data_IF_395776852932
#
_entry.id   IF_395776852932
#
_cell.length_a   1.000
_cell.length_b   1.000
_cell.length_c   1.000
_cell.angle_alpha   90.00
_cell.angle_beta   90.00
_cell.angle_gamma   90.00
#
_symmetry.space_group_name_H-M   'P 1'
#
loop_
_entity.id
_entity.type
_entity.pdbx_description
1 polymer ?
#
# COMPACT_ATOMS: atom_id res chain seq x y z
N UNK A 1 -44.08 -99.72 20.19
CA UNK A 1 -44.04 -99.28 18.84
C UNK A 1 -42.36 -98.66 19.19
N UNK A 2 -41.32 -99.32 18.84
CA UNK A 2 -39.77 -98.88 19.30
C UNK A 2 -38.53 -99.23 17.74
N UNK A 3 -38.67 -97.95 17.35
CA UNK A 3 -37.95 -97.01 16.25
C UNK A 3 -36.56 -98.03 16.32
N UNK A 4 -36.43 -99.52 15.70
CA UNK A 4 -34.94 -99.63 15.51
C UNK A 4 -34.19 -99.07 14.85
N UNK A 5 -33.62 -98.09 14.68
CA UNK A 5 -32.57 -97.30 13.65
C UNK A 5 -31.24 -98.60 13.45
N UNK A 6 -31.60 -99.16 11.87
CA UNK A 6 -30.68 -99.54 11.61
C UNK A 6 -29.67 -98.63 11.34
N UNK A 7 -27.98 -98.54 12.36
CA UNK A 7 -26.38 -97.95 12.25
C UNK A 7 -26.38 -97.79 10.63
N UNK A 8 -26.17 -96.39 9.98
CA UNK A 8 -25.43 -96.50 8.61
C UNK A 8 -24.26 -97.00 8.72
N UNK A 9 -23.63 -97.98 8.38
CA UNK A 9 -22.38 -98.70 8.02
C UNK A 9 -21.73 -97.52 7.10
N UNK A 10 -20.69 -96.84 8.07
CA UNK A 10 -20.02 -95.78 7.03
C UNK A 10 -18.99 -96.96 5.92
N UNK A 11 -19.63 -96.52 5.08
CA UNK A 11 -18.53 -96.55 3.66
C UNK A 11 -17.27 -96.45 3.74
N UNK A 12 -16.79 -97.93 3.79
CA UNK A 12 -15.09 -98.17 4.22
C UNK A 12 -14.79 -97.81 2.63
N UNK A 13 -14.61 -96.51 2.27
CA UNK A 13 -13.56 -96.05 0.79
C UNK A 13 -12.34 -97.04 0.82
N UNK A 14 -11.98 -97.22 -0.06
CA UNK A 14 -10.46 -98.79 -0.33
C UNK A 14 -9.44 -97.91 0.51
N UNK A 15 -8.85 -98.74 0.97
CA UNK A 15 -7.58 -98.25 1.56
C UNK A 15 -6.42 -98.82 0.84
N UNK A 16 -6.31 -99.53 -0.10
CA UNK A 16 -5.55 -99.62 -1.25
C UNK A 16 -6.15 -98.89 -2.41
N UNK A 17 -5.39 -98.56 -3.88
CA UNK A 17 -5.35 -97.97 -4.99
C UNK A 17 -6.26 -99.16 -5.89
N UNK A 18 -5.87 -100.52 -5.45
CA UNK A 18 -6.26 -101.56 -6.18
C UNK A 18 -7.60 -101.84 -5.78
N UNK A 19 -8.35 -100.79 -4.59
CA UNK A 19 -9.66 -101.38 -4.20
C UNK A 19 -10.74 -100.26 -5.04
N UNK A 20 -9.66 -99.38 -5.20
CA UNK A 20 -10.54 -98.40 -6.25
C UNK A 20 -11.06 -99.30 -7.39
N UNK A 21 -12.61 -99.13 -7.60
CA UNK A 21 -13.26 -100.20 -8.38
C UNK A 21 -13.42 -98.96 -9.68
N UNK A 22 -12.53 -98.07 -9.74
CA UNK A 22 -12.73 -96.54 -11.00
C UNK A 22 -11.41 -96.49 -11.81
N UNK A 23 -10.55 -97.44 -10.57
CA UNK A 23 -8.92 -97.53 -11.27
C UNK A 23 -8.41 -98.36 -11.76
N UNK A 24 -7.27 -98.98 -13.53
CA UNK A 24 -6.93 -99.69 -13.26
C UNK A 24 -5.55 -99.67 -13.05
N UNK A 25 -4.92 -100.25 -12.70
CA UNK A 25 -3.52 -100.48 -12.83
C UNK A 25 -2.47 -101.84 -13.34
N UNK A 26 -1.78 -101.71 -14.42
CA UNK A 26 -1.17 -102.48 -14.70
C UNK A 26 0.24 -101.47 -15.39
N UNK A 27 1.52 -102.84 -14.75
CA UNK A 27 2.35 -102.93 -15.59
C UNK A 27 3.17 -101.38 -14.49
N UNK A 28 3.17 -101.08 -13.23
CA UNK A 28 3.50 -100.03 -12.66
C UNK A 28 5.28 -99.55 -13.07
N UNK A 29 5.19 -98.39 -13.48
CA UNK A 29 6.72 -98.20 -13.32
C UNK A 29 6.83 -96.59 -12.72
N UNK A 30 8.28 -96.48 -11.96
CA UNK A 30 8.46 -95.11 -11.37
C UNK A 30 8.18 -93.78 -12.65
N UNK A 31 7.47 -92.59 -12.16
CA UNK A 31 7.44 -91.43 -13.26
C UNK A 31 5.92 -91.60 -14.34
N UNK A 32 4.96 -92.77 -13.79
CA UNK A 32 3.42 -93.07 -14.21
C UNK A 32 2.58 -91.89 -13.08
N UNK A 33 1.80 -91.51 -14.25
CA UNK A 33 0.28 -90.69 -13.40
C UNK A 33 -0.64 -91.19 -13.93
N UNK A 34 -1.97 -91.33 -12.91
CA UNK A 34 -3.28 -91.46 -13.09
C UNK A 34 -4.16 -90.91 -14.18
N UNK A 35 -4.14 -91.06 -15.07
CA UNK A 35 -4.85 -90.38 -16.43
C UNK A 35 -5.91 -91.18 -16.86
N UNK A 36 -7.19 -90.69 -16.56
CA UNK A 36 -8.81 -90.46 -16.91
C UNK A 36 -9.05 -91.20 -18.37
N UNK A 37 -9.54 -92.88 -18.61
CA UNK A 37 -9.77 -93.07 -19.95
C UNK A 37 -10.44 -93.14 -20.35
N UNK A 38 -11.34 -92.41 -21.08
CA UNK A 38 -12.97 -92.24 -21.48
C UNK A 38 -12.88 -93.40 -22.03
N UNK A 39 -12.38 -94.49 -23.16
CA UNK A 39 -12.49 -95.12 -23.68
C UNK A 39 -12.71 -96.84 -22.60
N UNK A 40 -12.01 -96.97 -21.58
CA UNK A 40 -12.61 -97.91 -20.21
C UNK A 40 -13.46 -97.67 -19.49
N UNK A 41 -13.28 -95.89 -19.43
CA UNK A 41 -14.41 -95.34 -18.36
C UNK A 41 -13.29 -95.25 -17.00
N UNK A 42 -11.95 -95.76 -17.12
CA UNK A 42 -11.74 -95.76 -15.58
C UNK A 42 -9.88 -94.88 -15.15
N UNK A 43 -9.77 -94.78 -14.12
CA UNK A 43 -8.25 -94.32 -13.79
C UNK A 43 -7.19 -94.80 -14.41
N UNK A 44 -6.17 -95.04 -15.68
CA UNK A 44 -5.29 -95.64 -15.57
C UNK A 44 -4.05 -95.33 -15.32
N UNK A 45 -2.78 -95.89 -14.91
CA UNK A 45 -1.81 -95.28 -14.84
C UNK A 45 -0.98 -95.21 -16.11
N UNK A 46 -0.63 -94.21 -16.57
CA UNK A 46 0.18 -94.22 -17.80
C UNK A 46 2.06 -93.11 -17.92
N UNK A 47 2.45 -93.51 -18.56
CA UNK A 47 3.37 -92.78 -18.44
C UNK A 47 3.55 -91.40 -18.44
N UNK A 48 3.97 -90.64 -17.42
CA UNK A 48 4.02 -89.06 -17.90
C UNK A 48 4.51 -88.40 -19.45
N UNK A 49 3.61 -88.05 -19.94
CA UNK A 49 4.18 -87.58 -21.30
C UNK A 49 4.75 -86.38 -21.29
N UNK A 50 5.50 -85.65 -21.97
CA UNK A 50 5.90 -84.41 -21.76
C UNK A 50 6.66 -83.66 -21.20
N UNK A 51 7.35 -84.51 -19.69
CA UNK A 51 8.39 -84.55 -19.46
C UNK A 51 9.00 -83.31 -20.20
N UNK A 52 9.64 -82.47 -19.98
CA UNK A 52 10.60 -81.26 -20.73
C UNK A 52 12.09 -81.58 -19.84
N UNK A 53 13.22 -81.85 -21.15
CA UNK A 53 14.26 -81.93 -20.21
C UNK A 53 15.34 -80.96 -20.54
N UNK A 54 15.84 -79.87 -19.41
CA UNK A 54 16.66 -78.90 -19.87
C UNK A 54 17.94 -79.52 -20.62
N UNK A 55 18.36 -79.32 -21.68
CA UNK A 55 19.47 -80.06 -22.37
C UNK A 55 20.32 -78.80 -22.81
N UNK A 56 19.98 -77.18 -22.16
CA UNK A 56 21.18 -75.81 -22.52
C UNK A 56 20.79 -75.24 -23.08
N UNK A 57 21.81 -75.07 -23.59
CA UNK A 57 21.62 -74.08 -25.07
C UNK A 57 21.81 -74.34 -26.45
N UNK A 58 20.73 -73.43 -27.11
CA UNK A 58 21.21 -73.74 -28.75
C UNK A 58 21.06 -72.42 -29.36
N UNK A 59 22.22 -72.70 -30.37
CA UNK A 59 22.41 -71.47 -31.10
C UNK A 59 21.91 -71.63 -32.54
N UNK A 60 20.70 -70.84 -32.79
CA UNK A 60 20.07 -70.48 -34.05
C UNK A 60 20.42 -70.73 -35.49
N UNK A 61 22.01 -69.88 -35.02
CA UNK A 61 22.91 -69.47 -36.32
C UNK A 61 23.70 -70.69 -36.71
N UNK A 62 24.46 -71.47 -35.82
CA UNK A 62 25.58 -72.30 -36.29
C UNK A 62 24.71 -73.92 -36.14
N UNK A 63 23.29 -73.97 -35.37
CA UNK A 63 22.25 -75.34 -35.29
C UNK A 63 22.93 -76.31 -34.47
N UNK A 64 24.01 -75.90 -33.32
CA UNK A 64 24.22 -76.46 -32.34
C UNK A 64 23.64 -76.53 -31.24
N UNK A 65 23.31 -77.45 -30.04
CA UNK A 65 23.59 -78.64 -30.68
C UNK A 65 23.15 -79.54 -31.18
N UNK A 66 23.70 -80.53 -32.35
CA UNK A 66 23.19 -80.75 -33.52
C UNK A 66 22.04 -82.08 -32.84
N UNK A 67 21.10 -81.78 -33.65
CA UNK A 67 19.61 -82.39 -33.10
C UNK A 67 19.63 -83.84 -33.63
N UNK A 68 19.98 -83.99 -34.34
CA UNK A 68 19.45 -85.48 -35.15
C UNK A 68 18.96 -86.20 -34.62
N UNK A 69 19.76 -86.66 -33.48
CA UNK A 69 19.26 -87.77 -32.05
C UNK A 69 18.73 -87.30 -31.05
N UNK A 70 18.38 -85.90 -31.09
CA UNK A 70 17.57 -85.29 -29.79
C UNK A 70 16.44 -86.16 -29.54
N UNK A 71 15.73 -86.49 -28.65
CA UNK A 71 14.49 -87.13 -28.01
C UNK A 71 13.66 -86.32 -27.54
N UNK A 72 12.08 -86.91 -27.68
CA UNK A 72 11.05 -86.12 -27.07
C UNK A 72 11.55 -85.59 -26.30
N UNK A 73 11.16 -84.13 -25.77
CA UNK A 73 10.83 -83.75 -24.68
C UNK A 73 12.31 -82.86 -24.32
N UNK A 74 13.46 -83.10 -25.15
CA UNK A 74 14.60 -82.30 -25.06
C UNK A 74 13.99 -80.76 -25.57
N UNK A 75 15.05 -79.74 -23.80
CA UNK A 75 14.25 -78.67 -24.25
C UNK A 75 15.80 -77.86 -24.47
N UNK A 76 15.39 -76.76 -25.27
CA UNK A 76 16.76 -75.85 -25.20
C UNK A 76 16.37 -74.33 -25.20
N UNK A 77 17.01 -73.88 -24.82
CA UNK A 77 17.05 -72.23 -24.69
C UNK A 77 17.92 -71.58 -25.89
N UNK A 78 17.20 -70.22 -26.19
CA UNK A 78 18.18 -69.88 -27.76
C UNK A 78 19.07 -68.77 -26.97
N UNK A 79 20.47 -68.81 -27.28
CA UNK A 79 21.84 -67.98 -26.81
C UNK A 79 21.65 -67.21 -27.70
N UNK A 80 21.71 -67.82 -29.15
CA UNK A 80 22.34 -66.80 -30.28
C UNK A 80 21.10 -67.13 -31.22
N UNK A 81 20.70 -65.90 -31.74
CA UNK A 81 19.36 -65.78 -32.97
C UNK A 81 19.98 -66.16 -33.77
N UNK A 82 18.90 -66.68 -34.90
CA UNK A 82 19.29 -66.87 -36.31
C UNK A 82 17.85 -67.92 -36.91
N UNK A 83 18.11 -68.41 -38.01
CA UNK A 83 17.00 -69.09 -38.86
C UNK A 83 17.79 -70.26 -38.73
N UNK A 84 16.88 -71.45 -38.22
CA UNK A 84 16.83 -72.59 -38.16
C UNK A 84 15.74 -73.41 -38.25
N UNK A 85 15.82 -74.61 -39.48
CA UNK A 85 14.44 -75.25 -39.26
C UNK A 85 13.59 -74.84 -39.99
N UNK A 86 13.67 -73.51 -40.58
CA UNK A 86 12.72 -72.51 -41.20
C UNK A 86 12.03 -71.89 -40.56
N UNK A 87 12.42 -71.52 -39.15
CA UNK A 87 11.89 -71.18 -38.26
C UNK A 87 12.82 -70.17 -37.75
N UNK A 88 12.55 -68.53 -37.81
CA UNK A 88 13.30 -67.45 -36.72
C UNK A 88 13.35 -67.53 -35.15
N UNK A 89 14.34 -67.49 -34.49
CA UNK A 89 14.58 -67.99 -33.54
C UNK A 89 15.02 -66.42 -33.39
N UNK A 90 14.71 -66.08 -31.68
CA UNK A 90 15.48 -64.68 -31.30
C UNK A 90 16.08 -65.20 -29.75
N UNK A 91 16.89 -64.50 -29.52
CA UNK A 91 17.22 -64.76 -27.92
C UNK A 91 16.42 -65.39 -27.01
N UNK A 92 16.49 -66.23 -26.24
CA UNK A 92 15.42 -66.39 -25.20
C UNK A 92 14.54 -67.23 -25.52
N UNK A 93 14.35 -67.26 -27.18
CA UNK A 93 13.31 -68.48 -27.09
C UNK A 93 13.28 -69.75 -27.06
N UNK A 94 12.20 -70.93 -26.73
CA UNK A 94 12.45 -71.49 -26.29
C UNK A 94 12.32 -72.93 -27.06
N UNK A 95 13.30 -74.13 -27.71
CA UNK A 95 13.01 -75.17 -28.83
C UNK A 95 12.85 -75.91 -28.20
N UNK A 96 11.42 -76.97 -28.44
CA UNK A 96 11.22 -78.21 -28.01
C UNK A 96 10.99 -79.14 -28.96
N UNK A 97 11.97 -80.21 -28.88
CA UNK A 97 11.73 -81.38 -29.26
C UNK A 97 10.39 -82.71 -29.42
N UNK A 98 9.41 -82.66 -30.03
CA UNK A 98 7.90 -83.25 -29.62
C UNK A 98 8.00 -84.56 -30.01
N UNK A 99 9.01 -85.25 -30.63
CA UNK A 99 8.57 -86.82 -31.00
C UNK A 99 10.52 -86.43 -30.98
N UNK A 100 10.77 -88.30 -31.03
CA UNK A 100 12.24 -88.43 -31.55
C UNK A 100 12.85 -88.16 -32.86
N UNK A 101 13.97 -88.04 -32.92
CA UNK A 101 14.75 -87.72 -34.21
C UNK A 101 14.71 -88.45 -35.07
N UNK A 102 15.17 -89.95 -34.46
CA UNK A 102 15.70 -91.07 -35.04
C UNK A 102 17.09 -90.88 -36.47
N UNK A 103 17.60 -90.35 -35.79
CA UNK A 103 18.98 -89.77 -36.97
C UNK A 103 18.82 -88.97 -38.03
N UNK A 104 17.55 -87.95 -38.21
CA UNK A 104 17.09 -87.31 -39.02
C UNK A 104 16.49 -86.35 -38.81
N UNK A 105 17.00 -85.06 -39.08
CA UNK A 105 15.59 -83.91 -38.33
C UNK A 105 14.96 -83.88 -39.39
N UNK A 106 13.58 -83.85 -38.39
CA UNK A 106 12.85 -83.27 -39.08
C UNK A 106 11.80 -82.16 -38.18
N UNK A 107 11.70 -81.16 -38.78
CA UNK A 107 11.45 -79.69 -38.89
C UNK A 107 9.41 -79.83 -37.77
N UNK A 108 9.20 -80.53 -38.40
CA UNK A 108 7.46 -80.56 -37.70
C UNK A 108 7.46 -81.61 -36.58
N UNK A 109 8.87 -81.77 -36.06
CA UNK A 109 9.35 -82.40 -34.55
C UNK A 109 9.70 -81.59 -33.74
N UNK A 110 9.54 -80.23 -34.40
CA UNK A 110 10.18 -79.14 -33.41
C UNK A 110 9.05 -78.42 -33.10
N UNK A 111 9.26 -77.91 -31.86
CA UNK A 111 7.69 -77.02 -31.30
C UNK A 111 8.90 -75.02 -31.20
N UNK A 112 8.72 -74.37 -31.30
CA UNK A 112 9.40 -72.90 -31.12
C UNK A 112 7.73 -72.49 -29.77
N UNK A 113 8.36 -71.80 -27.91
CA UNK A 113 7.70 -70.85 -27.40
C UNK A 113 8.26 -69.37 -27.45
N UNK A 114 7.96 -68.91 -28.13
CA UNK A 114 8.35 -67.18 -27.74
C UNK A 114 8.96 -66.68 -26.47
N UNK A 115 9.44 -66.25 -26.56
CA UNK A 115 10.43 -65.56 -25.76
C UNK A 115 9.71 -63.73 -25.17
N UNK A 116 8.97 -63.68 -24.08
CA UNK A 116 7.65 -62.56 -24.53
C UNK A 116 8.51 -61.46 -23.47
N UNK A 117 9.34 -61.82 -22.94
CA UNK A 117 10.68 -60.41 -21.70
C UNK A 117 11.53 -60.20 -22.20
N UNK A 118 11.40 -60.12 -24.06
CA UNK A 118 12.34 -59.16 -24.15
C UNK A 118 11.60 -57.73 -24.72
N UNK A 119 12.36 -56.47 -23.87
CA UNK A 119 12.36 -55.16 -24.00
C UNK A 119 12.49 -55.04 -25.77
N UNK A 120 11.47 -54.66 -26.01
CA UNK A 120 11.17 -54.52 -27.30
C UNK A 120 12.11 -53.26 -28.20
N UNK A 121 11.81 -52.11 -27.20
CA UNK A 121 12.48 -50.47 -27.49
C UNK A 121 12.83 -49.80 -26.05
N UNK A 122 13.71 -49.38 -26.35
CA UNK A 122 13.84 -47.84 -24.87
C UNK A 122 13.57 -46.48 -25.59
N UNK A 123 12.40 -46.05 -25.14
CA UNK A 123 11.50 -44.38 -26.02
C UNK A 123 12.04 -45.08 -27.32
N UNK A 124 11.58 -46.22 -28.08
CA UNK A 124 11.28 -45.72 -29.48
C UNK A 124 12.58 -46.22 -30.16
N UNK A 125 13.38 -46.30 -29.43
CA UNK A 125 15.16 -46.87 -29.52
C UNK A 125 15.49 -48.27 -29.63
N UNK A 126 15.80 -49.02 -30.45
CA UNK A 126 16.32 -50.22 -30.73
C UNK A 126 17.75 -50.52 -30.51
N UNK A 127 18.93 -51.70 -30.32
CA UNK A 127 19.77 -52.31 -30.59
C UNK A 127 20.54 -51.48 -28.98
N UNK A 128 22.00 -51.26 -29.19
CA UNK A 128 22.32 -50.49 -28.33
C UNK A 128 21.91 -48.88 -28.16
N UNK A 129 21.33 -48.94 -27.08
CA UNK A 129 20.26 -47.37 -26.10
C UNK A 129 21.13 -46.76 -25.71
N UNK A 130 22.02 -45.72 -26.37
CA UNK A 130 22.12 -44.71 -24.93
C UNK A 130 21.43 -43.33 -25.79
N UNK A 131 20.95 -42.39 -24.39
CA UNK A 131 20.02 -41.46 -23.97
C UNK A 131 20.65 -40.62 -23.49
N UNK A 132 20.11 -39.22 -24.19
CA UNK A 132 20.46 -38.09 -23.38
C UNK A 132 19.04 -37.47 -23.48
N UNK A 133 19.36 -36.13 -22.73
CA UNK A 133 17.98 -35.22 -22.80
C UNK A 133 17.03 -35.18 -23.65
N UNK A 134 17.36 -34.79 -25.10
CA UNK A 134 16.92 -34.75 -26.41
C UNK A 134 15.92 -35.60 -26.70
N UNK A 135 16.60 -36.84 -26.39
CA UNK A 135 15.65 -38.19 -26.64
C UNK A 135 14.26 -38.12 -25.98
N UNK A 136 14.24 -37.56 -24.61
CA UNK A 136 13.22 -37.44 -23.46
C UNK A 136 12.34 -36.55 -23.75
N UNK A 137 11.35 -36.40 -24.58
CA UNK A 137 10.41 -35.00 -24.26
C UNK A 137 9.82 -34.74 -22.68
N UNK A 138 9.99 -33.49 -22.31
CA UNK A 138 9.42 -32.99 -21.78
C UNK A 138 7.93 -32.84 -21.32
N UNK A 139 7.38 -33.23 -20.31
CA UNK A 139 5.80 -33.17 -20.05
C UNK A 139 5.57 -32.31 -19.21
N UNK A 140 4.38 -32.51 -18.72
CA UNK A 140 3.92 -31.72 -17.18
C UNK A 140 4.66 -31.72 -15.94
N UNK A 141 5.38 -33.07 -15.55
CA UNK A 141 5.96 -33.60 -14.95
C UNK A 141 7.72 -33.67 -14.66
N UNK A 142 8.02 -33.65 -16.34
CA UNK A 142 9.55 -34.18 -16.35
C UNK A 142 10.17 -32.60 -17.10
N UNK A 143 10.33 -31.64 -16.56
CA UNK A 143 11.00 -30.40 -16.80
C UNK A 143 12.16 -30.30 -16.69
N UNK A 144 13.15 -30.30 -17.95
CA UNK A 144 14.40 -29.86 -17.75
C UNK A 144 14.59 -28.63 -17.72
N UNK A 145 15.83 -28.08 -16.77
CA UNK A 145 16.74 -26.95 -16.75
C UNK A 145 16.83 -26.07 -17.80
N UNK A 146 16.33 -24.82 -17.80
CA UNK A 146 16.75 -24.10 -18.98
C UNK A 146 16.92 -22.66 -18.13
N UNK A 147 17.80 -22.02 -19.09
CA UNK A 147 17.84 -20.62 -18.90
C UNK A 147 17.22 -19.96 -18.96
N UNK A 148 15.82 -20.22 -20.21
CA UNK A 148 15.04 -19.61 -19.84
C UNK A 148 13.99 -19.41 -19.24
N UNK A 149 13.62 -20.59 -18.56
CA UNK A 149 12.74 -20.82 -17.42
C UNK A 149 13.31 -20.49 -15.71
N UNK A 150 14.73 -20.57 -15.78
CA UNK A 150 15.57 -20.37 -14.25
C UNK A 150 14.59 -18.73 -14.99
N UNK A 151 15.68 -17.67 -15.44
CA UNK A 151 14.95 -16.14 -15.75
C UNK A 151 13.78 -15.77 -15.56
N UNK A 152 12.74 -16.83 -16.55
CA UNK A 152 11.58 -16.49 -16.35
C UNK A 152 10.97 -16.38 -14.74
N UNK A 153 11.37 -17.71 -14.29
CA UNK A 153 10.91 -17.70 -12.93
C UNK A 153 11.67 -16.40 -11.45
N UNK A 154 13.18 -15.76 -12.39
CA UNK A 154 14.11 -14.70 -11.16
C UNK A 154 12.85 -13.70 -11.96
N UNK A 155 12.73 -13.02 -12.96
CA UNK A 155 11.88 -11.82 -13.40
C UNK A 155 10.18 -11.69 -12.82
N UNK A 156 9.72 -13.43 -12.64
CA UNK A 156 8.93 -13.01 -11.93
C UNK A 156 8.78 -12.98 -10.12
N UNK A 157 9.56 -13.50 -9.66
CA UNK A 157 10.07 -13.38 -8.43
C UNK A 157 10.68 -11.67 -8.29
N UNK A 158 11.38 -11.23 -8.91
CA UNK A 158 11.75 -9.48 -8.92
C UNK A 158 10.53 -8.55 -9.08
N UNK A 159 9.76 -9.05 -9.82
CA UNK A 159 8.38 -8.43 -10.06
C UNK A 159 7.27 -8.30 -9.32
N UNK A 160 7.11 -9.70 -8.54
CA UNK A 160 6.31 -10.05 -7.36
C UNK A 160 6.85 -9.42 -6.14
N UNK A 161 8.49 -8.60 -6.02
CA UNK A 161 8.84 -8.28 -4.80
C UNK A 161 8.06 -6.71 -4.66
N UNK A 162 8.11 -6.38 -3.17
CA UNK A 162 7.77 -4.74 -3.11
C UNK A 162 8.67 -4.60 -1.89
N UNK A 163 8.91 -3.41 -1.54
CA UNK A 163 9.75 -2.70 -0.73
C UNK A 163 9.47 -3.70 0.35
N UNK A 164 8.59 -4.24 1.08
CA UNK A 164 8.62 -4.94 2.39
C UNK A 164 9.12 -6.61 2.18
N UNK A 165 9.77 -7.18 1.06
CA UNK A 165 10.25 -7.84 0.35
C UNK A 165 11.32 -7.76 0.67
N UNK A 166 12.04 -6.79 0.60
CA UNK A 166 13.58 -6.75 1.08
C UNK A 166 13.74 -6.32 2.21
N UNK A 167 14.49 -7.54 2.85
CA UNK A 167 14.76 -7.98 4.06
C UNK A 167 15.64 -7.75 4.33
N UNK A 168 16.61 -7.36 4.05
CA UNK A 168 18.11 -5.86 4.03
C UNK A 168 18.32 -5.08 2.46
N UNK A 169 18.20 -4.05 3.06
CA UNK A 169 19.02 -2.91 1.80
C UNK A 169 20.17 -2.71 2.16
N UNK A 170 20.98 -3.92 2.32
CA UNK A 170 22.78 -3.42 2.32
C UNK A 170 23.28 -3.07 1.46
N UNK A 171 23.31 -1.44 1.22
CA UNK A 171 24.28 -0.90 0.78
C UNK A 171 25.74 -1.18 1.17
N UNK A 172 26.41 -1.78 0.81
CA UNK A 172 27.97 -2.08 1.35
C UNK A 172 28.97 -0.33 0.73
N UNK A 173 29.00 0.48 1.01
CA UNK A 173 29.78 1.45 0.93
C UNK A 173 30.32 1.97 1.81
N UNK A 174 31.50 1.24 2.12
CA UNK A 174 32.36 1.51 3.44
C UNK A 174 31.25 1.34 5.34
N UNK A 175 32.08 1.94 5.77
CA UNK A 175 31.48 2.06 7.48
C UNK A 175 31.40 3.63 7.14
N UNK A 176 30.07 3.82 8.30
CA UNK A 176 29.39 5.25 7.83
C UNK A 176 28.01 5.69 6.82
N UNK A 177 27.13 4.99 6.57
CA UNK A 177 26.28 5.88 5.94
C UNK A 177 25.08 5.38 7.23
N UNK A 178 25.15 5.69 8.38
CA UNK A 178 24.13 5.97 9.50
C UNK A 178 23.39 7.16 9.07
N UNK A 179 21.93 7.27 9.29
CA UNK A 179 21.26 8.47 8.90
C UNK A 179 21.26 9.00 7.67
N UNK A 180 21.74 7.82 6.37
CA UNK A 180 21.75 8.24 4.74
C UNK A 180 20.42 7.62 4.34
N UNK A 181 19.98 8.14 3.73
CA UNK A 181 18.57 8.02 2.58
C UNK A 181 18.77 7.39 1.41
N UNK A 182 18.36 6.12 0.89
CA UNK A 182 18.84 5.55 -0.29
C UNK A 182 17.82 6.96 -1.63
N UNK A 183 18.18 7.36 -2.52
CA UNK A 183 17.84 8.29 -3.41
C UNK A 183 17.89 7.67 -4.62
N UNK A 184 17.53 7.79 -5.42
CA UNK A 184 17.81 7.51 -6.80
C UNK A 184 18.59 8.16 -7.43
N UNK A 185 19.72 8.53 -7.75
CA UNK A 185 20.26 9.50 -8.73
C UNK A 185 20.51 9.04 -10.14
N UNK A 186 19.24 9.57 -10.93
CA UNK A 186 19.48 9.27 -12.57
C UNK A 186 20.82 9.81 -13.41
N UNK A 187 21.56 11.10 -12.38
CA UNK A 187 22.82 11.44 -13.29
C UNK A 187 24.14 10.56 -12.92
N UNK A 188 23.71 9.27 -11.90
CA UNK A 188 24.42 8.59 -11.81
C UNK A 188 24.33 7.10 -12.58
N UNK A 189 23.13 7.37 -12.82
CA UNK A 189 21.62 6.13 -12.79
C UNK A 189 21.84 4.69 -11.82
N UNK A 190 21.73 5.46 -10.98
CA UNK A 190 21.36 4.48 -9.76
C UNK A 190 21.41 4.58 -8.75
N UNK A 191 20.68 4.10 -7.76
CA UNK A 191 20.42 4.21 -6.04
C UNK A 191 21.50 4.41 -5.48
N UNK A 192 21.46 5.76 -4.52
CA UNK A 192 23.09 5.97 -3.89
C UNK A 192 22.57 6.27 -2.30
N UNK A 193 23.03 5.86 -1.75
CA UNK A 193 22.71 6.30 -0.39
C UNK A 193 23.57 8.06 0.01
N UNK A 194 22.69 8.63 0.07
CA UNK A 194 22.94 10.43 0.27
C UNK A 194 22.36 10.75 1.29
N UNK A 195 23.50 11.73 1.92
CA UNK A 195 22.79 12.33 3.51
C UNK A 195 21.35 12.71 3.21
N UNK A 196 20.86 12.76 4.27
CA UNK A 196 19.35 12.73 4.23
C UNK A 196 19.36 14.29 3.82
N UNK A 197 19.06 15.35 3.02
CA UNK A 197 18.78 17.00 3.17
C UNK A 197 17.90 17.18 4.15
N UNK A 198 18.11 18.11 4.72
CA UNK A 198 17.50 19.10 5.71
C UNK A 198 16.62 19.53 5.29
N UNK A 199 15.47 19.45 5.60
CA UNK A 199 14.42 19.66 5.30
C UNK A 199 14.36 20.92 4.64
N UNK A 200 13.53 21.45 2.98
CA UNK A 200 13.96 23.10 2.78
C UNK A 200 13.37 23.84 3.65
N UNK A 201 12.66 23.75 4.59
CA UNK A 201 12.80 24.48 6.11
C UNK A 201 12.97 23.49 7.33
N UNK A 202 14.40 24.48 7.85
CA UNK A 202 14.85 23.56 8.92
C UNK A 202 14.25 23.94 10.65
N UNK A 203 13.10 25.08 10.27
CA UNK A 203 12.61 25.47 11.39
C UNK A 203 11.65 27.24 11.21
N UNK A 204 10.66 26.95 11.82
CA UNK A 204 10.09 28.17 11.33
C UNK A 204 10.07 28.93 12.55
N UNK A 205 10.58 29.92 12.56
CA UNK A 205 10.61 30.85 13.90
C UNK A 205 11.84 30.05 15.23
N UNK A 206 12.58 29.44 14.48
CA UNK A 206 12.76 28.31 16.05
C UNK A 206 12.23 27.41 16.11
N UNK A 207 11.24 26.74 15.92
CA UNK A 207 10.24 26.11 16.38
C UNK A 207 10.94 24.77 15.30
N UNK A 208 10.89 22.93 15.55
CA UNK A 208 11.06 21.99 14.24
C UNK A 208 9.62 21.38 14.59
N UNK A 209 9.74 20.45 13.61
CA UNK A 209 8.43 19.08 13.48
C UNK A 209 7.19 20.02 13.37
N UNK A 210 5.78 19.80 13.60
CA UNK A 210 4.75 20.18 13.23
C UNK A 210 4.43 21.23 14.32
N UNK A 211 4.64 22.37 13.57
CA UNK A 211 4.72 23.97 14.02
C UNK A 211 3.11 24.36 13.92
N UNK A 212 2.74 24.74 14.90
CA UNK A 212 1.52 25.87 15.00
C UNK A 212 2.18 27.18 15.98
N UNK A 213 1.81 27.82 15.09
CA UNK A 213 2.02 29.25 15.58
C UNK A 213 0.67 30.38 16.03
N UNK A 214 1.20 31.05 16.89
CA UNK A 214 0.44 32.52 17.44
C UNK A 214 0.94 33.99 17.20
N UNK A 215 0.39 34.69 17.62
CA UNK A 215 1.13 36.30 17.52
C UNK A 215 2.58 36.03 18.82
N UNK A 216 2.45 35.23 19.69
CA UNK A 216 3.06 35.30 20.95
C UNK A 216 4.50 34.96 20.27
N UNK A 217 4.18 33.68 19.24
CA UNK A 217 5.68 33.31 18.52
C UNK A 217 5.97 34.40 17.88
N UNK A 218 5.66 35.32 17.36
CA UNK A 218 6.93 36.25 16.42
C UNK A 218 6.97 37.48 17.21
N UNK A 219 7.93 38.29 16.63
CA UNK A 219 8.28 39.04 17.83
C UNK A 219 7.87 40.48 16.62
N UNK A 220 7.45 41.41 17.55
CA UNK A 220 7.48 42.61 17.08
C UNK A 220 8.57 43.38 16.30
N UNK A 221 8.24 43.91 15.13
CA UNK A 221 9.36 44.64 14.54
C UNK A 221 8.80 45.97 14.29
N UNK A 222 9.53 46.44 13.29
CA UNK A 222 9.02 48.25 12.34
C UNK A 222 7.78 47.89 11.21
N UNK A 223 7.78 46.60 11.39
CA UNK A 223 6.76 45.98 9.90
C UNK A 223 5.70 45.83 10.50
N UNK A 224 5.91 45.14 11.50
CA UNK A 224 4.78 43.81 12.24
C UNK A 224 4.55 43.98 13.66
N UNK A 225 3.63 45.05 13.38
CA UNK A 225 3.04 45.59 14.76
C UNK A 225 1.98 45.14 14.96
N UNK A 226 2.03 44.28 16.13
CA UNK A 226 0.55 43.94 16.74
C UNK A 226 -0.54 44.61 17.14
N UNK A 227 -1.53 44.61 17.07
CA UNK A 227 -2.65 45.65 17.69
C UNK A 227 -2.69 44.96 19.37
N UNK A 228 -2.52 46.09 20.04
CA UNK A 228 -2.71 46.19 21.28
C UNK A 228 -3.70 46.98 22.15
N UNK A 229 -4.30 47.25 23.40
CA UNK A 229 -5.59 48.13 23.69
C UNK A 229 -4.19 49.27 24.34
N UNK A 230 -3.26 48.79 24.77
CA UNK A 230 -2.17 50.08 24.85
C UNK A 230 -1.72 50.84 23.57
N UNK A 231 -1.52 50.64 22.38
CA UNK A 231 -1.09 51.22 21.53
C UNK A 231 -2.60 52.05 21.13
N UNK A 232 -3.59 51.20 20.72
CA UNK A 232 -4.96 51.58 20.55
C UNK A 232 -5.28 53.28 21.39
N UNK A 233 -5.23 53.12 22.91
CA UNK A 233 -4.98 54.14 23.93
C UNK A 233 -4.13 55.23 23.82
N UNK A 234 -2.66 54.54 23.44
CA UNK A 234 -1.60 55.81 23.11
C UNK A 234 -2.42 56.59 22.38
N UNK A 235 -2.73 55.89 20.84
CA UNK A 235 -3.36 56.68 19.59
C UNK A 235 -4.32 57.91 20.12
N UNK A 236 -5.10 57.16 20.71
CA UNK A 236 -6.64 58.16 20.73
C UNK A 236 -6.22 58.98 22.10
N UNK A 237 -5.43 59.12 23.08
CA UNK A 237 -5.09 59.65 24.08
C UNK A 237 -4.53 61.29 23.15
N UNK A 238 -3.29 60.56 21.81
CA UNK A 238 -2.87 61.41 21.13
C UNK A 238 -3.49 62.48 20.43
N UNK A 239 -4.71 61.79 19.97
CA UNK A 239 -5.73 62.59 18.66
C UNK A 239 -6.08 63.72 19.65
N UNK A 240 -6.94 62.89 20.81
CA UNK A 240 -7.52 64.04 21.99
C UNK A 240 -6.95 64.85 22.53
N UNK A 241 -5.72 65.44 23.05
CA UNK A 241 -4.40 65.97 23.09
C UNK A 241 -4.26 66.97 21.96
N UNK A 242 -4.18 66.74 20.88
CA UNK A 242 -3.92 67.18 19.69
C UNK A 242 -5.38 68.01 19.15
N UNK A 243 -6.65 67.44 20.06
CA UNK A 243 -7.97 68.13 19.32
C UNK A 243 -7.98 70.04 20.34
N UNK A 244 -8.55 70.66 19.72
CA UNK A 244 -8.72 72.12 20.12
C UNK A 244 -10.12 72.66 19.38
N UNK A 245 -10.78 73.61 20.10
CA UNK A 245 -11.71 74.13 20.03
C UNK A 245 -12.28 74.70 18.44
N UNK A 246 -11.22 74.56 17.78
CA UNK A 246 -11.39 75.16 16.36
C UNK A 246 -11.54 73.03 15.30
N UNK A 247 -11.26 72.50 16.17
CA UNK A 247 -11.69 71.21 15.42
C UNK A 247 -13.02 70.58 15.43
N UNK A 248 -13.83 71.36 16.68
CA UNK A 248 -15.37 71.08 16.60
C UNK A 248 -16.15 71.29 15.84
N UNK A 249 -16.23 70.78 14.65
CA UNK A 249 -17.22 71.06 13.18
C UNK A 249 -18.68 71.82 14.24
N UNK A 250 -19.48 71.28 14.96
CA UNK A 250 -20.53 72.15 15.49
C UNK A 250 -20.65 71.72 16.76
N UNK A 251 -20.81 72.54 17.84
CA UNK A 251 -20.74 72.51 19.06
C UNK A 251 -22.29 72.56 19.72
N UNK A 252 -23.41 71.51 19.10
CA UNK A 252 -24.98 71.10 19.23
C UNK A 252 -25.08 70.87 20.70
N UNK A 253 -25.76 71.93 21.74
CA UNK A 253 -26.00 71.63 22.97
C UNK A 253 -27.58 71.70 22.90
N UNK A 254 -27.99 70.32 23.49
CA UNK A 254 -29.81 69.66 23.28
C UNK A 254 -30.04 70.22 24.55
N UNK A 255 -30.61 71.59 25.22
CA UNK A 255 -31.83 71.82 26.72
C UNK A 255 -32.49 72.09 26.08
N UNK A 256 -33.73 71.75 26.83
CA UNK A 256 -34.97 72.42 25.86
C UNK A 256 -35.21 73.73 25.44
N UNK A 257 -36.44 73.70 25.14
CA UNK A 257 -37.07 75.17 23.88
C UNK A 257 -36.61 76.26 24.66
N UNK A 258 -35.95 77.56 23.47
CA UNK A 258 -36.21 78.64 24.48
C UNK A 258 -34.83 79.25 24.54
N UNK A 259 -33.45 78.62 24.33
CA UNK A 259 -32.29 79.27 24.19
C UNK A 259 -31.84 79.89 23.07
N UNK A 260 -32.52 80.25 22.39
CA UNK A 260 -31.90 81.23 21.29
C UNK A 260 -31.16 82.28 21.48
N UNK A 261 -30.00 82.61 20.81
CA UNK A 261 -29.46 84.15 21.51
C UNK A 261 -28.36 83.82 22.88
N UNK A 262 -28.33 82.11 23.49
CA UNK A 262 -27.56 81.93 24.83
C UNK A 262 -26.39 81.73 24.09
N UNK A 263 -25.31 82.01 24.91
CA UNK A 263 -23.97 81.92 24.80
C UNK A 263 -24.02 80.59 25.86
N UNK A 264 -22.35 79.60 25.17
CA UNK A 264 -21.71 78.57 26.28
C UNK A 264 -21.07 79.21 27.19
N UNK A 265 -21.74 79.21 28.26
CA UNK A 265 -20.41 79.49 29.26
C UNK A 265 -20.17 78.86 30.62
N UNK A 266 -19.07 78.35 30.63
CA UNK A 266 -18.40 77.44 31.45
C UNK A 266 -18.92 77.91 33.09
N UNK A 267 -19.86 77.29 33.65
CA UNK A 267 -20.00 77.37 35.36
C UNK A 267 -18.93 76.32 36.32
N UNK A 268 -18.45 76.90 36.98
CA UNK A 268 -17.11 76.34 37.61
C UNK A 268 -18.17 75.80 38.81
N UNK A 269 -18.90 76.51 39.52
CA UNK A 269 -20.16 76.09 40.36
C UNK A 269 -20.83 74.62 39.93
N UNK A 270 -21.26 74.55 39.01
CA UNK A 270 -21.76 73.52 38.28
C UNK A 270 -21.19 72.40 37.76
N UNK A 271 -19.66 72.83 37.90
CA UNK A 271 -18.95 72.04 37.09
C UNK A 271 -19.21 72.11 35.58
N UNK A 272 -19.02 72.42 34.59
CA UNK A 272 -19.73 72.00 33.47
C UNK A 272 -20.04 73.07 32.45
N UNK A 273 -20.48 73.10 31.38
CA UNK A 273 -20.87 74.21 30.66
C UNK A 273 -21.90 74.23 30.31
N UNK A 274 -22.97 75.31 30.19
CA UNK A 274 -24.22 75.90 30.30
C UNK A 274 -24.56 76.87 29.24
N UNK A 275 -25.81 76.75 29.08
CA UNK A 275 -26.77 77.80 28.14
C UNK A 275 -26.74 78.77 28.92
N UNK A 276 -26.38 80.16 28.88
CA UNK A 276 -26.51 81.07 29.58
C UNK A 276 -26.99 82.18 28.51
N UNK A 277 -28.12 83.05 29.24
CA UNK A 277 -28.58 84.58 28.65
C UNK A 277 -26.77 85.16 28.08
N UNK A 278 -26.79 85.96 26.79
CA UNK A 278 -25.56 86.77 26.50
C UNK A 278 -26.02 87.98 27.71
N UNK A 279 -24.71 88.52 28.23
CA UNK A 279 -24.88 89.58 29.05
C UNK A 279 -25.57 90.95 28.45
N UNK A 280 -26.07 91.51 28.98
CA UNK A 280 -26.42 92.79 28.58
C UNK A 280 -25.02 94.31 29.14
N UNK A 281 -24.95 95.13 27.62
CA UNK A 281 -23.59 95.88 28.01
C UNK A 281 -23.54 96.41 28.91
N UNK A 282 -22.43 96.86 29.68
CA UNK A 282 -23.05 97.13 31.09
C UNK A 282 -22.94 98.91 31.73
N UNK A 283 -23.45 99.44 30.12
CA UNK A 283 -24.00 100.92 29.75
C UNK A 283 -25.23 100.25 29.02
N UNK A 284 -26.64 100.67 29.26
CA UNK A 284 -27.47 100.70 28.36
C UNK A 284 -27.92 101.61 27.78
N UNK A 285 -27.42 103.08 27.95
CA UNK A 285 -27.40 104.25 26.98
C UNK A 285 -26.43 105.17 28.20
N UNK A 286 -25.67 106.50 27.28
CA UNK A 286 -25.52 106.94 27.42
C UNK A 286 -26.01 108.61 27.15
N UNK A 287 -26.42 108.98 28.10
CA UNK A 287 -27.35 110.12 27.70
C UNK A 287 -28.74 110.03 26.77
N UNK A 288 -29.10 109.00 26.85
CA UNK A 288 -29.87 108.35 25.90
C UNK A 288 -30.18 107.96 24.83
N UNK A 289 -28.59 107.68 24.13
CA UNK A 289 -28.11 106.81 22.89
C UNK A 289 -27.76 105.83 23.31
N UNK A 290 -28.23 105.09 22.37
CA UNK A 290 -27.37 103.54 22.39
C UNK A 290 -26.58 103.17 21.42
N UNK A 291 -25.85 101.87 21.68
CA UNK A 291 -24.69 101.75 20.41
C UNK A 291 -23.46 102.12 20.62
N UNK A 292 -22.98 102.68 19.46
CA UNK A 292 -21.32 103.35 19.54
C UNK A 292 -22.44 104.81 19.90
N UNK A 293 -21.75 105.66 20.44
CA UNK A 293 -22.10 107.00 21.55
C UNK A 293 -21.38 108.17 21.23
N UNK A 294 -21.59 109.27 20.57
CA UNK A 294 -20.37 110.46 20.03
C UNK A 294 -21.25 111.27 20.67
N UNK A 295 -20.85 112.22 21.57
CA UNK A 295 -21.57 113.25 22.11
C UNK A 295 -21.11 114.66 22.12
N UNK A 296 -21.32 115.49 21.43
CA UNK A 296 -20.91 117.01 21.87
C UNK A 296 -21.61 117.73 23.12
N UNK A 297 -21.35 118.71 23.04
CA UNK A 297 -21.96 120.28 24.36
C UNK A 297 -23.32 120.09 23.71
N UNK A 298 -24.11 120.07 22.98
CA UNK A 298 -25.40 119.82 22.73
C UNK A 298 -26.36 119.01 23.28
N UNK A 299 -25.83 117.83 23.09
CA UNK A 299 -26.40 116.59 23.75
C UNK A 299 -25.92 116.50 25.45
N UNK A 300 -25.61 117.33 26.07
CA UNK A 300 -25.27 117.23 27.28
C UNK A 300 -25.89 118.69 27.75
N UNK A 301 -27.27 118.11 28.68
CA UNK A 301 -27.63 119.91 29.49
C UNK A 301 -27.18 120.66 30.63
N UNK A 302 -26.77 122.13 30.15
CA UNK A 302 -26.47 122.55 31.50
C UNK A 302 -27.32 122.51 32.48
N UNK A 303 -26.31 122.22 33.29
CA UNK A 303 -27.27 122.28 35.27
C UNK A 303 -26.01 122.98 36.26
N UNK A 304 -26.50 122.81 37.40
CA UNK A 304 -25.67 123.58 38.00
C UNK A 304 -24.27 123.34 38.15
N UNK A 305 -23.66 122.26 37.78
CA UNK A 305 -22.23 121.90 38.28
C UNK A 305 -21.83 121.78 36.76
N UNK A 306 -22.96 121.77 35.83
CA UNK A 306 -22.24 121.89 33.87
C UNK A 306 -22.67 123.26 33.66
N UNK A 307 -21.80 123.95 33.61
CA UNK A 307 -22.33 125.54 32.83
C UNK A 307 -21.25 125.64 31.74
N UNK A 308 -21.82 125.69 30.76
CA UNK A 308 -21.41 126.37 29.53
C UNK A 308 -20.42 127.51 29.28
N UNK A 309 -19.54 127.88 28.72
CA UNK A 309 -19.70 129.54 28.33
C UNK A 309 -20.77 129.68 27.10
N UNK A 310 -21.12 130.75 27.69
CA UNK A 310 -21.91 131.70 26.72
C UNK A 310 -21.58 133.21 26.78
N UNK A 311 -21.69 133.62 25.35
CA UNK A 311 -22.04 135.19 25.35
C UNK A 311 -22.48 135.93 26.57
N UNK A 312 -23.54 135.82 26.63
CA UNK A 312 -24.75 136.32 27.56
C UNK A 312 -23.84 136.06 29.30
N UNK A 313 -23.55 135.04 29.50
CA UNK A 313 -23.24 134.97 30.76
C UNK A 313 -21.60 135.78 31.39
N UNK A 314 -20.93 135.58 30.12
CA UNK A 314 -19.52 136.45 29.96
C UNK A 314 -19.69 137.96 30.12
N UNK A 315 -21.07 138.63 29.20
CA UNK A 315 -21.64 139.97 29.43
C UNK A 315 -22.23 140.27 30.75
N UNK A 316 -22.82 139.35 30.95
CA UNK A 316 -23.90 139.34 32.37
C UNK A 316 -22.61 139.71 33.94
N UNK A 317 -21.31 139.24 33.84
CA UNK A 317 -20.68 139.33 34.42
C UNK A 317 -19.33 140.23 34.52
N UNK A 318 -19.49 140.53 33.18
CA UNK A 318 -18.84 142.26 32.89
C UNK A 318 -19.11 143.29 33.45
N UNK A 319 -20.95 143.60 32.63
CA UNK A 319 -21.55 144.31 33.23
C UNK A 319 -21.41 144.57 34.99
N UNK A 320 -21.82 143.44 35.12
CA UNK A 320 -21.66 143.35 37.18
C UNK A 320 -20.69 143.98 37.04
N UNK A 321 -19.21 143.29 37.15
CA UNK A 321 -17.78 144.33 37.15
C UNK A 321 -17.82 145.81 36.81
N UNK A 322 -18.37 146.05 35.71
CA UNK A 322 -18.73 147.43 34.94
C UNK A 322 -19.49 148.29 36.08
N UNK A 323 -20.43 147.96 36.24
CA UNK A 323 -21.13 148.48 37.51
C UNK A 323 -20.90 148.10 38.93
N UNK A 324 -20.13 147.61 39.26
CA UNK A 324 -19.46 147.29 40.41
C UNK A 324 -18.02 148.78 40.84
N UNK A 325 -17.70 149.13 39.72
CA UNK A 325 -16.38 150.12 39.25
C UNK A 325 -16.91 151.70 39.82
N UNK A 326 -18.44 151.76 39.50
CA UNK A 326 -19.07 153.55 38.83
C UNK A 326 -19.33 154.05 40.00
N UNK A 327 -19.20 153.54 41.59
CA UNK A 327 -19.74 154.31 43.05
C UNK A 327 -18.74 153.88 43.84
N UNK A 328 -17.97 155.14 44.11
CA UNK A 328 -16.98 155.31 44.99
C UNK A 328 -15.59 155.66 44.99
N UNK A 329 -14.98 155.85 43.99
CA UNK A 329 -13.88 155.69 43.40
C UNK A 329 -13.04 157.33 42.90
N UNK A 330 -14.09 158.20 42.84
CA UNK A 330 -13.50 159.51 42.85
C UNK A 330 -14.32 160.69 43.59
N UNK A 331 -13.32 160.93 45.07
CA UNK A 331 -14.02 162.21 45.25
C UNK A 331 -12.67 163.43 44.94
#
# INVERSE_FOLDING_TARGET
MTLMISGGGGGGGATALSGLSDVTLAALANGQILQYNSGTGKWENTALTGQLTYKGSFNATAGTPGLTNALKGDFYVIDVAGTQFGVNWSIGDHLIVNDDMGGVIDPAKINKIDNTDAVSSVNGATGVVVLDSDDVAEGAVNLYYTDARADARADARIAASNMTALADVSYTAGVAIDNYVLTYDHAAGGWRAEVATSAPVDSVNGATGVVVLDSDDVAEGAANLYYTDARADARADARIAASNMTALADVSYTAGAGIDNYVLTYDHAAGGWRAEAAASAPVDSVNGATGVVVLDSDDVAEGAANLYYTDARADARADARIAASNMTALA
#
